data_IF_126244663632
#
_entry.id   IF_126244663632
#
_cell.length_a   1.000
_cell.length_b   1.000
_cell.length_c   1.000
_cell.angle_alpha   90.00
_cell.angle_beta   90.00
_cell.angle_gamma   90.00
#
_symmetry.space_group_name_H-M   'P 1'
#
loop_
_entity.id
_entity.type
_entity.pdbx_description
1 polymer ?
#
# COMPACT_ATOMS: atom_id res chain seq x y z
N UNK A 1 -23.26 -17.27 -39.12
CA UNK A 1 -23.99 -17.12 -37.77
C UNK A 1 -23.42 -15.18 -37.67
N UNK A 2 -24.51 -14.29 -37.27
CA UNK A 2 -23.79 -12.70 -36.76
C UNK A 2 -23.60 -12.61 -35.87
N UNK A 3 -21.82 -12.51 -35.93
CA UNK A 3 -21.01 -11.74 -34.75
C UNK A 3 -21.46 -10.39 -34.95
N UNK A 4 -21.91 -9.82 -33.56
CA UNK A 4 -21.90 -8.65 -33.01
C UNK A 4 -20.65 -8.45 -32.61
N UNK A 5 -20.55 -6.97 -33.27
CA UNK A 5 -19.23 -6.09 -32.49
C UNK A 5 -19.73 -5.74 -31.37
N UNK A 6 -19.34 -6.29 -30.88
CA UNK A 6 -18.80 -5.16 -29.01
C UNK A 6 -17.18 -4.34 -28.77
N UNK A 7 -17.90 -3.10 -29.34
CA UNK A 7 -16.22 -2.27 -29.35
C UNK A 7 -16.01 -2.37 -27.67
N UNK A 8 -14.83 -2.50 -27.62
CA UNK A 8 -14.06 -2.71 -25.99
C UNK A 8 -13.66 -1.21 -25.83
N UNK A 9 -14.32 -0.35 -25.13
CA UNK A 9 -13.45 0.48 -24.58
C UNK A 9 -12.58 0.20 -23.52
N UNK A 10 -11.57 0.00 -23.77
CA UNK A 10 -10.19 -0.37 -23.05
C UNK A 10 -9.08 0.39 -22.52
N UNK A 11 -9.41 0.96 -21.22
CA UNK A 11 -8.47 1.83 -20.97
C UNK A 11 -7.11 1.56 -21.59
N UNK A 12 -6.02 2.70 -21.25
CA UNK A 12 -5.20 2.83 -21.68
C UNK A 12 -3.57 2.75 -20.81
N UNK A 13 -3.92 1.52 -20.55
CA UNK A 13 -2.32 0.72 -20.03
C UNK A 13 -2.32 -0.83 -20.25
N UNK A 14 -3.44 -1.48 -20.29
CA UNK A 14 -3.10 -3.07 -20.96
C UNK A 14 -3.02 -2.67 -22.29
N UNK A 15 -1.63 -3.01 -23.01
CA UNK A 15 -1.64 -3.75 -24.53
C UNK A 15 -1.86 -5.22 -24.34
N UNK A 16 -3.46 -5.26 -24.05
CA UNK A 16 -3.90 -6.92 -24.99
C UNK A 16 -3.73 -6.97 -26.52
N UNK A 17 -2.76 -7.37 -26.70
CA UNK A 17 -2.74 -8.09 -27.85
C UNK A 17 -2.78 -8.99 -28.23
N UNK A 18 -3.62 -9.64 -28.84
CA UNK A 18 -4.69 -10.53 -28.90
C UNK A 18 -4.15 -11.12 -30.43
N UNK A 19 -3.11 -11.85 -31.09
CA UNK A 19 -2.85 -12.22 -32.09
C UNK A 19 -2.73 -13.86 -32.47
N UNK A 20 -3.72 -14.16 -32.93
CA UNK A 20 -4.09 -15.67 -33.37
C UNK A 20 -3.25 -15.84 -34.82
N UNK A 21 -1.71 -16.02 -34.92
CA UNK A 21 -1.49 -16.81 -35.80
C UNK A 21 -0.03 -17.32 -35.68
N UNK A 22 0.34 -18.96 -35.33
CA UNK A 22 1.73 -19.20 -35.35
C UNK A 22 3.14 -18.34 -35.34
N UNK A 23 3.45 -19.14 -34.35
CA UNK A 23 4.96 -19.10 -33.59
C UNK A 23 5.05 -17.77 -32.38
N UNK A 24 5.17 -18.47 -30.97
CA UNK A 24 5.16 -18.17 -29.78
C UNK A 24 5.91 -16.62 -29.56
N UNK A 25 5.52 -16.00 -28.68
CA UNK A 25 6.81 -14.77 -27.93
C UNK A 25 5.75 -14.15 -26.57
N UNK A 26 6.37 -14.56 -25.76
CA UNK A 26 5.59 -13.91 -24.66
C UNK A 26 6.01 -15.20 -22.81
N UNK A 27 7.13 -15.04 -22.58
CA UNK A 27 6.87 -15.24 -21.09
C UNK A 27 6.62 -14.65 -20.08
N UNK A 28 5.57 -14.82 -19.18
CA UNK A 28 5.42 -13.89 -18.13
C UNK A 28 6.34 -14.44 -16.76
N UNK A 29 7.21 -13.76 -16.34
CA UNK A 29 8.05 -13.89 -15.44
C UNK A 29 7.21 -12.82 -14.40
N UNK A 30 6.66 -13.43 -13.41
CA UNK A 30 6.15 -12.20 -12.18
C UNK A 30 7.18 -11.72 -11.35
N UNK A 31 7.78 -10.86 -11.59
CA UNK A 31 8.70 -10.41 -10.13
C UNK A 31 8.08 -10.39 -9.02
N UNK A 32 8.88 -10.61 -8.03
CA UNK A 32 8.42 -10.82 -6.89
C UNK A 32 7.71 -9.68 -6.37
N UNK A 33 7.13 -8.32 -7.09
CA UNK A 33 6.58 -7.83 -6.95
C UNK A 33 4.71 -7.89 -7.08
N UNK A 34 4.03 -9.38 -7.92
CA UNK A 34 3.34 -9.96 -7.66
C UNK A 34 2.84 -10.73 -6.41
N UNK A 35 3.69 -10.77 -5.40
CA UNK A 35 3.33 -11.42 -3.77
C UNK A 35 2.99 -10.23 -3.51
N UNK A 36 3.02 -8.75 -3.50
CA UNK A 36 3.04 -7.61 -2.94
C UNK A 36 2.04 -6.95 -3.15
N UNK A 37 1.14 -7.11 -4.50
CA UNK A 37 0.02 -6.36 -5.26
C UNK A 37 -0.88 -6.10 -3.99
N UNK A 38 -0.55 -4.30 -3.96
CA UNK A 38 -1.97 -3.67 -3.42
C UNK A 38 -3.14 -3.82 -4.29
N UNK A 39 -4.23 -3.47 -4.15
CA UNK A 39 -5.43 -3.82 -4.96
C UNK A 39 -5.59 -2.69 -6.10
N UNK A 40 -5.58 -2.45 -7.12
CA UNK A 40 -6.28 -1.55 -7.98
C UNK A 40 -7.18 -0.43 -7.16
N UNK A 41 -6.87 1.10 -6.89
CA UNK A 41 -7.63 1.60 -6.00
C UNK A 41 -8.62 2.49 -7.24
N UNK A 42 -9.95 2.79 -6.73
CA UNK A 42 -10.91 3.60 -7.30
C UNK A 42 -11.66 3.79 -6.58
N UNK A 43 -11.47 5.64 -6.11
CA UNK A 43 -12.98 5.90 -5.13
C UNK A 43 -13.34 6.83 -5.93
N UNK A 44 -14.96 6.32 -4.80
CA UNK A 44 -15.82 7.45 -5.31
C UNK A 44 -15.46 8.97 -5.39
N UNK A 45 -16.58 9.41 -6.76
CA UNK A 45 -16.50 11.08 -6.00
C UNK A 45 -17.09 11.55 -5.04
N UNK A 46 -17.81 10.90 -4.77
CA UNK A 46 -18.32 11.39 -2.94
C UNK A 46 -17.04 11.74 -1.87
N UNK A 47 -16.59 10.81 -1.65
CA UNK A 47 -15.59 10.45 -0.90
C UNK A 47 -14.55 11.30 -1.18
N UNK A 48 -13.85 11.47 -2.21
CA UNK A 48 -13.12 12.25 -2.87
C UNK A 48 -13.55 14.28 -2.20
N UNK A 49 -14.39 14.21 -2.53
CA UNK A 49 -15.10 15.74 -2.63
C UNK A 49 -15.47 15.80 -0.80
N UNK A 50 -15.73 14.93 -0.18
CA UNK A 50 -15.69 14.88 1.27
C UNK A 50 -14.28 15.55 1.60
N UNK A 51 -13.09 14.77 1.17
CA UNK A 51 -11.50 14.92 1.75
C UNK A 51 -11.32 16.40 1.26
N UNK A 52 -11.79 16.62 -0.35
CA UNK A 52 -11.25 17.95 -0.27
C UNK A 52 -12.04 19.01 0.84
N UNK A 53 -13.53 18.88 0.99
CA UNK A 53 -14.32 20.03 2.25
C UNK A 53 -13.60 19.61 3.22
N UNK A 54 -12.87 18.48 3.54
CA UNK A 54 -12.11 18.26 4.76
C UNK A 54 -11.14 18.87 5.48
N UNK A 55 -9.83 18.95 4.30
CA UNK A 55 -8.95 19.60 4.12
C UNK A 55 -8.97 21.35 4.20
N UNK A 56 -9.91 21.54 3.24
CA UNK A 56 -10.07 23.37 3.22
C UNK A 56 -10.76 23.69 5.11
N UNK A 57 -11.54 22.86 5.30
CA UNK A 57 -11.98 22.97 6.87
C UNK A 57 -10.95 23.39 7.89
N UNK A 58 -10.07 21.96 7.75
CA UNK A 58 -8.84 21.92 8.81
C UNK A 58 -7.77 23.37 8.26
N UNK A 59 -7.47 23.57 7.49
CA UNK A 59 -6.75 24.20 7.02
C UNK A 59 -6.94 25.81 7.01
N UNK A 60 -8.81 26.38 7.19
CA UNK A 60 -9.30 27.42 7.74
C UNK A 60 -8.83 27.54 9.22
N UNK A 61 -8.60 26.45 10.06
CA UNK A 61 -8.52 26.42 11.06
C UNK A 61 -7.71 26.62 11.50
N UNK A 62 -6.40 25.63 11.12
CA UNK A 62 -5.15 26.12 11.32
C UNK A 62 -3.94 25.98 9.94
N UNK A 63 -4.04 27.12 9.71
CA UNK A 63 -2.92 27.43 8.67
C UNK A 63 -2.11 26.79 8.06
N UNK A 64 -1.06 26.91 9.54
CA UNK A 64 0.19 26.28 9.15
C UNK A 64 0.29 24.41 9.35
N UNK A 65 -0.88 23.77 9.96
CA UNK A 65 -0.54 22.46 9.61
C UNK A 65 -0.60 22.01 8.81
N UNK A 66 -0.49 20.72 8.30
CA UNK A 66 -0.17 19.77 7.17
C UNK A 66 -1.27 19.16 7.74
N UNK A 67 -2.00 19.19 6.14
CA UNK A 67 -2.86 17.92 5.57
C UNK A 67 -2.95 17.49 4.66
N UNK A 68 -3.02 15.85 4.15
CA UNK A 68 -3.18 15.34 3.33
C UNK A 68 -4.05 14.11 3.39
N UNK A 69 -5.57 14.42 2.11
CA UNK A 69 -6.23 13.02 2.44
C UNK A 69 -6.02 12.78 1.09
N UNK A 70 -5.83 13.22 0.20
CA UNK A 70 -5.58 12.27 -0.79
C UNK A 70 -4.57 12.83 -2.01
N UNK A 71 -4.07 11.75 -2.75
CA UNK A 71 -2.90 12.31 -3.51
C UNK A 71 -2.98 11.76 -5.09
N UNK A 72 -1.98 11.41 -5.95
CA UNK A 72 -2.04 11.21 -7.40
C UNK A 72 -1.44 9.98 -7.39
N UNK A 73 -1.30 8.99 -8.08
CA UNK A 73 -0.94 7.87 -8.02
C UNK A 73 -0.01 8.15 -9.05
N UNK A 74 1.24 6.75 -9.79
CA UNK A 74 1.66 7.55 -10.79
C UNK A 74 1.01 6.93 -12.36
N UNK A 75 -0.29 7.32 -12.02
CA UNK A 75 -1.58 7.08 -13.47
C UNK A 75 -2.38 8.28 -13.57
N UNK A 76 -1.50 9.14 -12.64
CA UNK A 76 -2.77 10.82 -12.56
C UNK A 76 -4.42 10.56 -11.95
N UNK A 77 -4.29 9.44 -11.43
CA UNK A 77 -5.55 8.91 -10.67
C UNK A 77 -5.33 9.64 -9.30
N UNK A 78 -6.55 10.50 -8.24
CA UNK A 78 -6.59 11.33 -7.25
C UNK A 78 -7.59 9.66 -6.23
N UNK A 79 -6.86 9.48 -5.03
CA UNK A 79 -6.95 8.47 -4.45
C UNK A 79 -6.81 8.93 -3.12
N UNK A 80 -7.61 8.46 -1.93
CA UNK A 80 -7.22 8.54 -0.91
C UNK A 80 -6.07 8.02 -0.30
N UNK A 81 -4.98 8.74 0.95
CA UNK A 81 -4.15 8.48 1.15
C UNK A 81 -4.07 6.98 2.09
N UNK A 82 -5.36 6.70 2.64
CA UNK A 82 -5.86 5.53 3.45
C UNK A 82 -5.47 4.43 2.90
N UNK A 83 -5.74 4.38 1.35
CA UNK A 83 -5.62 3.50 0.63
C UNK A 83 -3.83 2.59 0.30
N UNK A 84 -3.20 3.55 0.77
CA UNK A 84 -1.72 3.33 0.94
C UNK A 84 -1.21 2.47 1.74
N UNK A 85 -1.92 2.17 2.55
CA UNK A 85 -1.86 1.55 4.36
C UNK A 85 -2.80 0.12 4.22
N UNK A 86 -1.91 -0.87 4.21
CA UNK A 86 -2.16 -2.56 3.82
C UNK A 86 -0.64 -2.98 4.07
N UNK A 87 -0.78 -3.70 5.45
CA UNK A 87 -0.04 -5.01 5.41
C UNK A 87 0.66 -5.62 4.60
N UNK A 88 1.90 -5.28 4.84
CA UNK A 88 2.72 -5.70 3.52
C UNK A 88 4.20 -6.66 4.27
N UNK A 89 4.44 -7.68 3.86
CA UNK A 89 5.59 -8.57 4.05
C UNK A 89 7.04 -7.96 3.84
N UNK A 90 8.27 -7.70 4.80
CA UNK A 90 9.12 -7.28 4.83
C UNK A 90 10.10 -8.17 3.83
N UNK A 91 11.38 -8.26 2.90
CA UNK A 91 11.64 -9.04 2.65
C UNK A 91 12.16 -10.51 3.63
N UNK A 92 12.57 -11.81 3.20
CA UNK A 92 12.62 -12.68 3.83
C UNK A 92 13.82 -13.04 4.75
N UNK A 93 14.49 -12.09 4.28
CA UNK A 93 16.14 -11.98 4.78
C UNK A 93 15.96 -11.55 5.91
N UNK A 94 14.76 -9.87 6.49
CA UNK A 94 14.86 -9.80 7.57
C UNK A 94 13.83 -10.05 8.52
N UNK A 95 13.18 -11.12 8.55
CA UNK A 95 12.28 -11.98 8.71
C UNK A 95 12.80 -13.24 9.48
N UNK A 96 13.81 -13.56 8.93
CA UNK A 96 15.02 -14.97 9.07
C UNK A 96 15.71 -14.23 10.45
N UNK A 97 16.04 -12.75 9.97
CA UNK A 97 16.78 -12.37 11.19
C UNK A 97 16.07 -12.00 12.59
N UNK A 98 16.36 -12.13 13.92
CA UNK A 98 16.01 -11.87 15.04
C UNK A 98 14.54 -12.37 15.34
N UNK A 99 15.10 -13.63 15.18
CA UNK A 99 13.30 -13.86 15.39
C UNK A 99 12.89 -14.32 16.87
N UNK A 100 13.89 -14.15 17.85
CA UNK A 100 13.32 -14.07 19.66
C UNK A 100 13.44 -12.76 19.22
N UNK A 101 13.81 -11.66 19.01
CA UNK A 101 14.10 -9.71 19.54
C UNK A 101 12.87 -9.07 18.54
N UNK A 102 11.40 -9.50 19.13
CA UNK A 102 10.49 -8.19 18.26
C UNK A 102 11.10 -7.05 18.07
N UNK A 103 11.90 -6.36 19.32
CA UNK A 103 12.16 -5.14 19.21
C UNK A 103 13.23 -4.73 18.18
N UNK A 104 14.54 -5.47 18.50
CA UNK A 104 15.23 -5.74 17.36
C UNK A 104 15.15 -5.96 16.00
N UNK A 105 13.64 -6.47 15.75
CA UNK A 105 13.32 -6.70 14.51
C UNK A 105 12.90 -5.59 13.51
N UNK A 106 12.11 -4.76 14.41
CA UNK A 106 11.41 -3.21 14.01
C UNK A 106 12.87 -2.48 14.36
N UNK A 107 13.80 -2.56 14.54
CA UNK A 107 14.90 -1.63 14.43
C UNK A 107 15.34 -1.77 12.95
N UNK A 108 15.40 -2.78 12.74
CA UNK A 108 16.78 -3.52 11.65
C UNK A 108 15.44 -3.30 10.30
N UNK A 109 14.34 -3.35 10.34
CA UNK A 109 13.10 -2.94 9.10
C UNK A 109 12.97 -1.19 9.19
N UNK A 110 12.89 -0.98 10.19
CA UNK A 110 13.08 0.45 9.95
C UNK A 110 14.69 0.93 9.46
N UNK A 111 15.84 0.84 9.67
CA UNK A 111 17.12 0.68 8.88
C UNK A 111 17.03 0.00 7.70
N UNK A 112 16.37 -0.85 7.61
CA UNK A 112 16.45 -1.22 6.03
C UNK A 112 15.52 0.11 5.29
N UNK A 113 14.08 0.25 5.96
CA UNK A 113 13.60 1.68 5.10
C UNK A 113 14.39 3.07 4.58
N UNK A 114 15.05 3.34 5.99
CA UNK A 114 16.25 4.04 5.78
C UNK A 114 17.60 4.05 4.84
N UNK A 115 17.80 2.91 4.32
CA UNK A 115 18.68 2.91 3.21
C UNK A 115 18.42 3.19 1.87
N UNK A 116 16.99 3.37 1.51
CA UNK A 116 16.30 3.43 0.48
C UNK A 116 16.57 5.04 -0.15
N UNK A 117 17.53 5.44 -0.54
CA UNK A 117 17.30 6.95 -1.57
C UNK A 117 16.08 7.67 -1.70
N UNK A 118 15.82 9.11 -1.24
CA UNK A 118 15.35 10.13 -1.18
C UNK A 118 15.26 10.57 -2.46
N UNK A 119 13.76 10.83 -2.98
CA UNK A 119 14.10 11.82 -4.22
C UNK A 119 14.14 12.96 -3.68
N UNK A 120 14.84 13.75 -4.37
CA UNK A 120 14.92 15.11 -4.58
C UNK A 120 13.69 16.29 -4.03
N UNK A 121 13.09 16.73 -3.13
CA UNK A 121 12.10 17.74 -3.64
C UNK A 121 12.33 18.39 -4.41
N UNK A 122 11.06 18.48 -5.73
CA UNK A 122 10.84 19.98 -6.48
C UNK A 122 10.66 21.23 -5.84
N UNK A 123 11.74 22.15 -5.75
CA UNK A 123 11.85 23.30 -5.29
C UNK A 123 10.53 24.01 -5.75
N UNK A 124 9.44 23.83 -6.18
CA UNK A 124 8.04 24.48 -5.96
C UNK A 124 7.15 24.47 -4.92
N UNK A 125 7.24 25.36 -4.35
CA UNK A 125 6.64 26.00 -3.16
C UNK A 125 5.08 25.98 -3.38
N UNK A 126 4.61 26.15 -5.02
CA UNK A 126 2.92 26.47 -5.22
C UNK A 126 2.74 24.74 -5.93
N UNK A 127 1.69 24.42 -5.16
CA UNK A 127 0.24 23.88 -5.47
C UNK A 127 0.45 22.76 -6.13
N UNK A 128 1.73 21.67 -6.13
CA UNK A 128 2.30 20.98 -6.88
C UNK A 128 1.13 19.58 -6.21
N UNK A 129 0.57 18.82 -7.27
CA UNK A 129 -0.11 17.85 -6.83
C UNK A 129 1.17 16.76 -5.90
N UNK A 130 0.46 16.35 -4.91
CA UNK A 130 1.86 14.80 -4.33
C UNK A 130 1.46 14.42 -5.42
N UNK A 131 2.30 13.24 -5.94
CA UNK A 131 2.58 12.03 -6.72
C UNK A 131 2.99 10.73 -5.88
N UNK A 132 2.06 10.13 -5.57
CA UNK A 132 2.52 8.92 -4.24
C UNK A 132 2.41 7.37 -4.90
N UNK A 133 3.85 6.56 -4.90
CA UNK A 133 4.02 5.55 -5.29
C UNK A 133 3.29 4.66 -4.16
N UNK A 134 3.35 3.33 -4.79
CA UNK A 134 2.58 2.21 -4.32
C UNK A 134 4.14 1.45 -3.27
N UNK A 135 4.50 0.89 -2.33
CA UNK A 135 5.27 0.79 -1.48
C UNK A 135 6.01 -0.51 -2.38
N UNK A 136 5.51 -1.12 -3.32
CA UNK A 136 5.97 -2.36 -4.16
C UNK A 136 6.87 -1.00 -5.39
N UNK A 137 6.55 -0.03 -5.75
CA UNK A 137 7.56 0.57 -6.66
C UNK A 137 8.26 1.67 -5.74
N UNK A 138 7.96 2.01 -4.58
CA UNK A 138 9.05 2.40 -3.65
C UNK A 138 10.68 1.60 -3.59
N UNK A 139 9.71 0.21 -3.58
CA UNK A 139 10.80 -1.26 -3.44
C UNK A 139 11.80 -1.30 -4.95
N UNK A 140 10.77 -1.52 -5.89
CA UNK A 140 11.10 -1.83 -6.99
C UNK A 140 12.26 -1.32 -7.94
N UNK A 141 12.05 0.19 -7.35
CA UNK A 141 12.98 1.59 -7.99
C UNK A 141 13.80 2.24 -7.31
N UNK A 142 13.89 1.36 -6.19
CA UNK A 142 14.63 1.87 -4.98
C UNK A 142 14.60 3.27 -4.58
N UNK A 143 13.53 4.23 -4.83
CA UNK A 143 13.62 5.47 -4.66
C UNK A 143 12.24 5.87 -3.87
N UNK A 144 12.03 6.45 -2.74
CA UNK A 144 10.82 7.51 -2.82
C UNK A 144 11.14 8.73 -1.53
N UNK A 145 9.49 9.72 -1.50
CA UNK A 145 9.60 10.41 -1.05
C UNK A 145 9.88 10.15 0.69
N UNK A 146 9.33 11.21 1.23
CA UNK A 146 9.21 11.05 2.81
C UNK A 146 8.08 10.05 3.30
N UNK A 147 7.23 10.78 2.96
CA UNK A 147 5.57 9.82 2.73
C UNK A 147 5.70 8.43 2.65
N UNK A 148 6.24 8.14 1.44
CA UNK A 148 6.80 6.94 0.55
C UNK A 148 7.29 6.19 1.42
N UNK A 149 8.23 6.49 2.41
CA UNK A 149 8.97 5.67 3.24
C UNK A 149 8.58 5.21 4.67
N UNK A 150 7.95 6.27 5.37
CA UNK A 150 6.77 6.06 6.21
C UNK A 150 5.75 5.22 6.24
N UNK A 151 5.03 5.51 4.89
CA UNK A 151 3.79 4.12 4.32
C UNK A 151 4.60 3.24 4.34
N UNK A 152 6.16 2.96 3.75
CA UNK A 152 6.44 1.18 3.60
C UNK A 152 6.31 0.72 4.76
N UNK A 153 7.47 1.82 6.09
CA UNK A 153 7.73 1.11 7.07
C UNK A 153 5.98 0.94 7.88
N UNK A 154 5.29 1.61 7.48
CA UNK A 154 3.88 1.48 8.17
C UNK A 154 3.47 -0.14 7.80
N UNK A 155 3.56 0.01 6.61
CA UNK A 155 2.79 -1.29 6.09
C UNK A 155 3.51 -2.87 7.08
N UNK A 156 5.16 -2.34 6.89
CA UNK A 156 5.98 -3.55 7.67
C UNK A 156 5.44 -3.95 8.66
N UNK A 157 5.37 -2.56 9.51
CA UNK A 157 4.72 -2.69 10.64
C UNK A 157 3.78 -3.78 11.29
N UNK A 158 2.78 -2.98 10.11
CA UNK A 158 1.51 -3.70 10.03
C UNK A 158 1.24 -5.39 10.07
N UNK A 159 2.36 -5.66 8.79
CA UNK A 159 2.67 -7.07 8.91
C UNK A 159 2.93 -7.94 9.89
N UNK A 160 3.80 -6.85 11.04
CA UNK A 160 3.93 -8.01 12.15
C UNK A 160 2.97 -7.40 13.30
N UNK A 161 1.62 -7.13 13.22
CA UNK A 161 0.27 -6.91 14.02
C UNK A 161 0.59 -5.86 14.64
N UNK A 162 1.40 -4.82 14.42
CA UNK A 162 1.93 -3.53 15.45
C UNK A 162 0.68 -2.80 15.00
N UNK A 163 0.12 -1.96 16.37
CA UNK A 163 -0.91 -0.52 15.43
C UNK A 163 -0.16 0.30 15.17
N UNK A 164 -0.20 0.75 14.07
CA UNK A 164 0.93 1.42 13.59
C UNK A 164 0.25 2.41 12.35
N UNK A 165 0.38 3.75 12.39
CA UNK A 165 0.00 5.23 11.59
C UNK A 165 0.91 5.92 11.10
N UNK A 166 0.42 6.24 10.18
CA UNK A 166 1.35 7.37 9.51
C UNK A 166 1.32 8.82 10.05
N UNK A 167 2.57 9.53 10.64
CA UNK A 167 2.25 11.01 11.18
C UNK A 167 2.99 11.86 10.24
N UNK A 168 2.01 12.89 10.00
CA UNK A 168 2.81 14.39 9.25
C UNK A 168 2.91 15.15 10.11
N UNK A 169 4.02 15.70 9.77
CA UNK A 169 4.49 16.94 10.78
C UNK A 169 5.54 17.48 10.28
N UNK A 170 6.23 18.31 11.29
CA UNK A 170 7.23 19.24 10.66
C UNK A 170 8.71 19.15 11.91
N UNK A 171 10.06 18.95 11.29
CA UNK A 171 11.03 18.82 11.78
C UNK A 171 11.91 19.86 11.77
N UNK A 172 13.16 20.28 12.78
CA UNK A 172 13.73 21.64 12.80
C UNK A 172 14.82 21.46 11.76
N UNK A 173 15.08 19.85 11.10
CA UNK A 173 16.46 19.80 10.53
C UNK A 173 15.93 19.68 8.89
N UNK A 174 14.83 18.35 9.05
CA UNK A 174 14.23 17.88 7.86
C UNK A 174 12.87 18.72 7.05
N UNK A 175 12.11 20.04 7.57
CA UNK A 175 10.92 20.68 6.95
C UNK A 175 10.05 19.94 7.54
N UNK A 176 9.31 19.98 5.91
CA UNK A 176 7.99 18.54 6.45
C UNK A 176 8.71 17.13 5.97
N UNK A 177 8.16 16.34 7.11
CA UNK A 177 8.26 15.08 6.99
C UNK A 177 6.70 14.08 7.43
N UNK A 178 7.53 13.08 7.52
CA UNK A 178 6.20 11.74 8.02
C UNK A 178 7.32 10.88 8.62
N UNK A 179 7.04 10.42 10.01
CA UNK A 179 7.15 9.24 10.35
C UNK A 179 6.21 8.32 10.79
N UNK A 180 6.46 7.31 11.63
CA UNK A 180 5.38 6.12 11.46
C UNK A 180 5.14 6.06 13.06
N UNK A 181 4.09 6.24 13.78
CA UNK A 181 3.71 6.09 15.22
C UNK A 181 2.95 4.72 15.37
N UNK A 182 3.58 4.23 16.64
CA UNK A 182 2.89 2.53 17.10
C UNK A 182 2.69 3.18 18.61
N UNK A 183 2.43 2.27 19.26
CA UNK A 183 1.60 2.45 20.41
C UNK A 183 1.73 1.14 20.85
N UNK A 184 2.73 1.12 22.28
CA UNK A 184 2.78 0.10 23.01
C UNK A 184 2.63 0.32 23.85
N UNK A 185 1.94 -0.30 25.30
CA UNK A 185 1.29 -0.94 26.45
C UNK A 185 1.06 0.52 27.13
N UNK A 186 1.78 1.15 27.04
CA UNK A 186 1.56 2.52 27.60
C UNK A 186 2.53 3.80 27.26
N UNK A 187 2.99 3.29 26.18
CA UNK A 187 3.98 4.36 25.34
C UNK A 187 3.75 4.49 23.89
N UNK A 188 3.69 6.10 23.24
CA UNK A 188 3.86 6.04 22.01
C UNK A 188 5.25 6.29 21.16
N UNK A 189 5.54 5.14 20.26
CA UNK A 189 7.17 5.53 19.70
C UNK A 189 6.81 6.36 18.39
N UNK A 190 7.41 6.93 17.92
CA UNK A 190 7.44 7.70 16.82
C UNK A 190 9.35 7.42 16.07
N UNK A 191 8.55 6.96 14.89
CA UNK A 191 9.79 6.23 14.44
C UNK A 191 10.31 7.02 12.60
N UNK A 192 11.14 7.62 13.06
CA UNK A 192 11.69 8.47 11.45
C UNK A 192 12.20 7.01 10.47
N UNK A 193 11.60 7.27 9.67
CA UNK A 193 12.18 5.96 8.17
C UNK A 193 13.00 6.48 7.78
N UNK A 194 13.65 7.90 8.11
CA UNK A 194 14.74 8.07 7.17
C UNK A 194 16.15 7.86 7.96
N UNK A 195 16.13 7.68 8.71
CA UNK A 195 17.42 7.35 9.76
C UNK A 195 16.68 6.19 10.30
N UNK A 196 16.31 5.38 10.42
CA UNK A 196 15.73 4.71 10.94
C UNK A 196 15.64 4.44 12.38
N UNK A 197 15.61 5.76 13.20
CA UNK A 197 15.51 6.00 14.41
C UNK A 197 14.14 5.74 15.14
N UNK A 198 14.36 5.07 16.52
CA UNK A 198 13.01 5.06 17.05
C UNK A 198 13.07 6.15 18.36
N UNK A 199 12.20 6.54 18.31
CA UNK A 199 11.98 7.71 19.69
C UNK A 199 10.91 7.59 20.31
N UNK A 200 10.67 7.96 21.75
CA UNK A 200 9.85 7.70 22.61
C UNK A 200 9.23 9.21 22.02
N UNK A 201 7.93 9.20 22.60
CA UNK A 201 7.08 10.54 22.94
C UNK A 201 7.67 11.76 23.56
N UNK A 202 8.27 11.55 24.37
CA UNK A 202 8.64 12.45 25.70
C UNK A 202 10.49 12.35 25.70
N UNK A 203 10.82 12.07 24.62
CA UNK A 203 12.59 12.20 24.30
C UNK A 203 12.79 13.48 23.98
N UNK A 204 13.57 14.00 24.70
CA UNK A 204 14.24 14.93 24.27
C UNK A 204 15.18 15.48 22.96
N UNK A 205 15.63 14.49 22.44
CA UNK A 205 16.03 14.35 21.40
C UNK A 205 15.51 13.99 19.92
N UNK A 206 14.30 14.08 20.31
CA UNK A 206 13.05 13.77 19.09
C UNK A 206 13.42 14.60 18.12
N UNK A 207 13.72 14.67 17.15
CA UNK A 207 13.85 15.67 15.95
C UNK A 207 12.48 16.96 15.32
N UNK A 208 11.43 15.75 15.80
CA UNK A 208 9.91 16.54 15.28
C UNK A 208 9.39 16.99 16.16
N UNK A 209 9.55 17.99 15.87
CA UNK A 209 8.56 19.35 16.19
C UNK A 209 6.91 19.66 16.20
N UNK A 210 6.51 19.21 15.31
CA UNK A 210 5.33 19.32 15.09
C UNK A 210 4.52 18.10 14.69
N UNK A 211 3.61 17.54 15.13
CA UNK A 211 2.55 16.20 14.90
C UNK A 211 0.94 17.40 14.19
N UNK A 212 0.94 16.77 12.79
CA UNK A 212 -0.40 17.93 12.24
C UNK A 212 -1.58 17.17 11.95
N UNK A 213 -1.07 15.79 11.05
CA UNK A 213 -2.15 14.86 10.74
C UNK A 213 -1.16 13.17 10.77
N UNK A 214 -2.45 12.74 11.45
CA UNK A 214 -2.26 10.91 11.04
C UNK A 214 -3.52 10.10 10.42
N UNK A 215 -2.67 9.04 9.77
CA UNK A 215 -3.66 8.18 8.76
C UNK A 215 -2.83 6.81 9.51
N UNK A 216 -4.40 5.98 8.77
CA UNK A 216 -3.80 4.28 9.23
C UNK A 216 -5.10 4.35 7.40
N UNK A 217 -5.07 2.35 7.43
CA UNK A 217 -5.99 1.95 6.57
C UNK A 217 -7.60 2.29 7.01
N UNK A 218 -7.60 2.97 7.86
CA UNK A 218 -9.16 2.96 8.01
C UNK A 218 -9.74 4.38 7.73
N UNK A 219 -8.67 5.48 8.61
CA UNK A 219 -9.18 7.03 8.47
C UNK A 219 -7.84 7.50 8.03
N UNK A 220 -8.33 9.74 8.57
CA UNK A 220 -7.75 10.39 8.74
C UNK A 220 -7.80 11.61 9.46
N UNK A 221 -6.74 11.48 10.49
CA UNK A 221 -7.27 12.05 12.18
C UNK A 221 -6.49 14.00 11.98
N UNK A 222 -7.07 14.52 11.90
CA UNK A 222 -6.51 16.37 12.02
C UNK A 222 -6.37 16.58 13.09
N UNK A 223 -5.12 16.99 13.71
CA UNK A 223 -4.68 17.60 14.98
C UNK A 223 -5.30 18.80 15.10
N UNK A 224 -6.74 19.01 16.63
CA UNK A 224 -7.35 19.91 16.54
C UNK A 224 -6.99 20.40 17.92
N UNK A 225 -5.62 20.26 18.47
CA UNK A 225 -5.03 20.48 19.95
C UNK A 225 -4.37 21.91 20.00
N UNK A 226 -4.00 22.78 20.45
CA UNK A 226 -3.37 23.76 20.46
C UNK A 226 -2.35 23.90 20.41
N UNK A 227 -1.34 22.99 21.15
CA UNK A 227 0.14 22.37 20.96
C UNK A 227 -0.07 21.44 20.13
N UNK A 228 1.29 21.21 19.18
CA UNK A 228 1.36 20.12 18.25
C UNK A 228 2.24 19.93 18.03
N UNK A 229 3.07 20.13 19.17
CA UNK A 229 4.41 19.22 20.08
C UNK A 229 4.64 18.04 20.53
N UNK A 230 4.87 16.95 19.72
CA UNK A 230 4.80 15.65 20.41
C UNK A 230 4.90 15.23 21.39
N UNK A 231 5.70 15.87 22.46
CA UNK A 231 5.82 15.74 23.61
C UNK A 231 4.43 16.20 24.85
N UNK A 232 3.37 17.07 23.62
CA UNK A 232 2.12 18.01 24.33
C UNK A 232 1.05 17.42 24.03
N UNK A 233 1.07 16.64 22.52
CA UNK A 233 0.12 16.13 21.64
C UNK A 233 -0.35 14.74 22.53
N UNK A 234 -1.61 14.79 22.91
CA UNK A 234 -2.48 13.38 23.29
C UNK A 234 -2.71 12.10 22.21
N UNK A 235 -2.17 11.55 21.96
CA UNK A 235 -2.21 10.77 20.51
C UNK A 235 -3.36 9.56 20.35
N UNK A 236 -4.15 9.94 21.34
CA UNK A 236 -5.44 9.03 21.65
C UNK A 236 -6.18 9.64 20.53
N UNK A 237 -6.27 9.04 19.04
CA UNK A 237 -6.86 9.56 18.61
C UNK A 237 -8.40 9.13 18.16
N UNK A 238 -9.16 8.06 19.33
CA UNK A 238 -10.56 7.94 19.54
C UNK A 238 -11.17 9.13 20.27
N UNK A 239 -10.66 10.35 20.80
CA UNK A 239 -10.93 11.41 21.39
C UNK A 239 -11.02 12.63 20.18
N UNK A 240 -12.26 12.75 19.69
CA UNK A 240 -12.91 13.87 18.81
C UNK A 240 -12.63 15.40 18.66
N UNK A 241 -12.58 15.61 20.31
CA UNK A 241 -11.87 16.72 20.25
C UNK A 241 -10.61 17.30 20.44
N UNK A 242 -9.87 16.10 20.27
CA UNK A 242 -8.18 16.38 19.83
C UNK A 242 -7.93 16.12 18.42
N UNK A 243 -9.05 14.97 18.00
CA UNK A 243 -8.27 14.34 16.63
C UNK A 243 -9.93 14.48 15.61
N UNK A 244 -9.84 15.36 14.91
CA UNK A 244 -10.80 15.34 14.10
C UNK A 244 -10.80 14.33 13.13
N UNK A 245 -11.82 13.63 12.54
CA UNK A 245 -11.66 12.63 11.36
C UNK A 245 -12.58 12.92 10.36
N UNK A 246 -11.62 12.32 9.45
CA UNK A 246 -12.47 12.71 8.12
C UNK A 246 -13.49 11.47 7.81
N UNK A 247 -13.21 10.56 8.21
CA UNK A 247 -14.89 9.39 7.99
C UNK A 247 -15.12 8.82 9.01
N UNK A 248 -16.09 9.70 9.47
CA UNK A 248 -16.76 9.94 11.18
C UNK A 248 -17.23 8.22 11.36
N UNK A 249 -17.17 7.57 12.45
CA UNK A 249 -17.76 6.04 12.58
C UNK A 249 -19.64 6.15 12.63
N UNK A 250 -20.13 6.74 12.39
CA UNK A 250 -21.49 6.70 11.25
C UNK A 250 -21.52 6.79 9.76
N UNK A 251 -20.34 6.72 9.04
CA UNK A 251 -20.25 6.66 7.58
C UNK A 251 -20.62 5.50 7.11
N UNK A 252 -21.95 5.17 6.73
CA UNK A 252 -22.16 4.18 5.80
C UNK A 252 -21.81 4.39 4.46
N UNK A 253 -20.70 4.79 4.51
CA UNK A 253 -19.78 4.88 3.06
C UNK A 253 -19.96 3.47 2.41
N UNK A 254 -20.50 3.05 1.47
CA UNK A 254 -20.65 1.95 0.44
C UNK A 254 -19.38 0.95 0.74
N UNK A 255 -19.31 -0.05 1.54
CA UNK A 255 -17.87 -0.39 1.96
C UNK A 255 -16.94 -0.64 0.66
N UNK A 256 -15.83 -0.34 1.00
CA UNK A 256 -15.58 0.00 -0.22
C UNK A 256 -14.79 -1.29 -1.21
N UNK A 257 -15.30 -1.91 -2.26
CA UNK A 257 -14.71 -2.71 -3.12
C UNK A 257 -13.37 -3.06 -3.17
N UNK A 258 -12.55 -3.88 -1.76
CA UNK A 258 -11.47 -4.36 -2.11
C UNK A 258 -11.42 -5.81 -2.35
N UNK A 259 -10.81 -5.61 -3.80
CA UNK A 259 -10.51 -6.97 -4.44
C UNK A 259 -9.43 -7.42 -3.87
N UNK A 260 -9.57 -8.64 -2.99
CA UNK A 260 -8.59 -9.23 -2.78
C UNK A 260 -7.97 -10.48 -4.05
N UNK A 261 -6.77 -10.09 -4.58
CA UNK A 261 -6.01 -11.00 -5.65
C UNK A 261 -5.38 -11.68 -4.75
N UNK A 262 -5.25 -13.32 -4.86
CA UNK A 262 -4.89 -13.88 -4.35
C UNK A 262 -4.49 -15.29 -5.19
N UNK A 263 -3.31 -15.80 -5.55
CA UNK A 263 -2.84 -16.90 -6.67
C UNK A 263 -1.19 -16.76 -6.70
N UNK A 264 -0.95 -18.15 -7.24
CA UNK A 264 0.08 -18.67 -7.81
C UNK A 264 0.27 -19.31 -8.54
N UNK A 265 1.45 -19.72 -9.14
CA UNK A 265 2.25 -20.08 -10.39
C UNK A 265 1.82 -21.73 -9.74
N UNK A 266 1.83 -22.56 -10.80
CA UNK A 266 1.97 -24.18 -10.79
C UNK A 266 3.04 -24.52 -12.00
N UNK A 267 4.34 -25.01 -11.86
CA UNK A 267 4.85 -25.86 -12.96
C UNK A 267 4.73 -27.31 -13.07
N UNK A 268 4.49 -27.66 -14.19
CA UNK A 268 4.66 -29.33 -13.50
C UNK A 268 5.10 -29.70 -15.60
N UNK A 269 5.70 -30.92 -15.98
CA UNK A 269 5.37 -31.44 -16.84
C UNK A 269 4.18 -31.49 -17.84
N UNK A 270 4.36 -31.42 -18.92
CA UNK A 270 2.87 -31.81 -19.81
C UNK A 270 2.57 -33.37 -20.37
N UNK A 271 1.93 -33.93 -19.86
CA UNK A 271 1.59 -35.28 -19.90
C UNK A 271 -0.13 -35.18 -20.98
N UNK A 272 -1.03 -34.63 -20.50
CA UNK A 272 -2.14 -34.47 -21.05
C UNK A 272 -2.84 -33.59 -20.16
N UNK A 273 -4.11 -32.93 -21.00
CA UNK A 273 -5.19 -31.96 -20.19
C UNK A 273 -5.68 -32.37 -19.11
N UNK A 274 -6.17 -33.01 -18.86
CA UNK A 274 -7.09 -34.01 -17.77
C UNK A 274 -5.71 -33.66 -16.35
N UNK A 275 -4.74 -34.21 -16.71
CA UNK A 275 -3.68 -34.08 -15.65
C UNK A 275 -3.35 -32.80 -15.18
N UNK A 276 -3.28 -32.16 -15.82
CA UNK A 276 -2.98 -30.62 -15.76
C UNK A 276 -4.43 -29.70 -14.81
N UNK A 277 -5.12 -30.03 -15.43
CA UNK A 277 -6.90 -29.82 -14.63
C UNK A 277 -6.62 -30.56 -13.41
N UNK A 278 -6.44 -31.61 -13.12
CA UNK A 278 -6.34 -32.51 -11.97
C UNK A 278 -5.42 -31.60 -10.91
N UNK A 279 -4.34 -31.19 -11.12
CA UNK A 279 -3.04 -30.54 -10.58
C UNK A 279 -3.74 -29.27 -9.83
N UNK A 280 -4.66 -28.41 -11.02
CA UNK A 280 -5.05 -27.17 -10.68
C UNK A 280 -6.32 -27.34 -9.72
N UNK A 281 -7.61 -28.31 -9.65
CA UNK A 281 -8.21 -28.42 -8.88
C UNK A 281 -7.17 -28.59 -7.65
N UNK A 282 -6.26 -29.92 -7.45
CA UNK A 282 -5.77 -30.45 -6.13
C UNK A 282 -5.58 -28.68 -5.18
N UNK A 283 -5.32 -27.72 -6.15
CA UNK A 283 -4.50 -26.50 -5.07
C UNK A 283 -5.69 -26.23 -4.25
N UNK A 284 -7.06 -27.05 -4.94
CA UNK A 284 -8.42 -25.95 -3.70
C UNK A 284 -8.51 -24.34 -4.54
N UNK A 285 -7.91 -23.47 -4.96
CA UNK A 285 -8.23 -22.12 -5.28
C UNK A 285 -9.78 -22.05 -5.78
N UNK A 286 -10.01 -23.00 -6.63
CA UNK A 286 -11.73 -22.99 -6.67
C UNK A 286 -12.77 -23.10 -5.75
N UNK A 287 -12.46 -23.43 -4.42
CA UNK A 287 -13.10 -23.69 -3.13
C UNK A 287 -12.72 -22.42 -2.55
N UNK A 288 -13.42 -20.86 -3.26
CA UNK A 288 -13.96 -19.77 -2.47
C UNK A 288 -14.86 -19.51 -1.63
N UNK A 289 -14.44 -19.31 -0.40
CA UNK A 289 -15.72 -18.95 0.48
C UNK A 289 -16.26 -17.89 0.22
N UNK A 290 -16.22 -16.94 -0.77
CA UNK A 290 -16.74 -15.62 -0.83
C UNK A 290 -17.53 -16.14 -2.56
N UNK A 291 -18.58 -15.82 -2.42
CA UNK A 291 -19.58 -16.55 -3.62
C UNK A 291 -19.77 -15.29 -4.90
N UNK A 292 -18.82 -14.20 -4.77
CA UNK A 292 -18.53 -13.38 -5.89
C UNK A 292 -16.83 -13.65 -6.49
N UNK A 293 -16.44 -14.29 -6.11
CA UNK A 293 -14.79 -14.59 -6.35
C UNK A 293 -14.95 -14.81 -7.73
N UNK A 294 -14.22 -13.82 -8.32
CA UNK A 294 -13.44 -13.76 -10.02
C UNK A 294 -12.49 -14.49 -9.80
N UNK A 295 -11.93 -15.30 -10.99
CA UNK A 295 -10.81 -15.97 -11.67
C UNK A 295 -10.10 -15.87 -12.61
N UNK A 296 -8.86 -15.53 -12.60
CA UNK A 296 -7.49 -15.51 -13.51
C UNK A 296 -6.97 -16.54 -13.99
N UNK A 297 -6.72 -16.85 -15.28
CA UNK A 297 -6.04 -17.70 -15.49
C UNK A 297 -4.90 -17.62 -16.81
N UNK A 298 -3.51 -17.68 -16.61
CA UNK A 298 -2.85 -17.90 -17.99
C UNK A 298 -1.94 -18.72 -18.03
N UNK A 299 -1.78 -19.21 -19.36
CA UNK A 299 -0.90 -20.59 -19.47
C UNK A 299 0.31 -20.61 -20.36
N UNK A 300 1.60 -20.34 -19.99
CA UNK A 300 2.59 -20.80 -20.92
C UNK A 300 3.17 -22.08 -20.90
N UNK A 301 3.72 -22.22 -21.99
CA UNK A 301 4.45 -23.78 -22.58
C UNK A 301 5.63 -23.48 -23.18
N UNK A 302 6.62 -24.13 -22.02
CA UNK A 302 7.88 -23.84 -22.80
C UNK A 302 8.34 -25.39 -23.09
N UNK A 303 8.91 -25.40 -24.43
CA UNK A 303 9.40 -26.25 -25.13
C UNK A 303 10.77 -26.51 -24.59
N UNK A 304 10.98 -28.68 -24.58
CA UNK A 304 12.39 -28.83 -24.35
C UNK A 304 12.53 -29.96 -25.68
N UNK A 305 14.16 -30.75 -25.82
CA UNK A 305 14.21 -31.45 -26.39
C UNK A 305 13.24 -32.86 -26.46
N UNK A 306 13.44 -33.75 -27.45
CA UNK A 306 13.20 -34.87 -26.56
C UNK A 306 11.44 -34.79 -26.62
N UNK A 307 10.95 -33.50 -27.21
CA UNK A 307 9.09 -33.70 -26.80
C UNK A 307 8.84 -33.54 -25.70
N UNK A 308 9.03 -32.83 -24.67
CA UNK A 308 8.84 -32.63 -23.36
C UNK A 308 8.41 -31.55 -23.11
N UNK A 309 7.56 -31.06 -22.56
CA UNK A 309 6.75 -29.76 -22.50
C UNK A 309 6.46 -29.12 -20.95
N UNK A 310 7.27 -27.85 -20.60
CA UNK A 310 6.85 -27.74 -19.12
C UNK A 310 5.84 -26.93 -19.34
N UNK A 311 4.58 -27.38 -18.47
CA UNK A 311 2.99 -26.11 -18.43
C UNK A 311 3.64 -25.45 -17.13
N UNK A 312 3.08 -24.16 -17.65
CA UNK A 312 3.43 -23.01 -16.22
C UNK A 312 2.10 -22.43 -16.42
N UNK A 313 0.89 -22.55 -15.15
CA UNK A 313 -0.61 -22.53 -14.86
C UNK A 313 -0.24 -21.22 -13.97
N UNK A 314 -0.53 -20.01 -14.41
CA UNK A 314 -0.81 -18.91 -13.51
C UNK A 314 -2.26 -18.73 -12.78
N UNK A 315 -2.78 -18.76 -11.81
CA UNK A 315 -3.96 -18.76 -11.39
C UNK A 315 -4.45 -17.67 -10.06
N UNK A 316 -5.30 -17.33 -10.39
CA UNK A 316 -5.41 -15.81 -9.35
C UNK A 316 -7.10 -15.92 -8.92
N UNK A 317 -7.40 -15.89 -8.14
CA UNK A 317 -8.91 -15.45 -7.50
C UNK A 317 -8.78 -14.22 -7.09
N UNK A 318 -10.12 -13.17 -7.34
CA UNK A 318 -10.35 -11.93 -7.30
C UNK A 318 -11.32 -11.64 -6.14
N UNK A 319 -11.22 -11.81 -4.90
CA UNK A 319 -12.29 -11.82 -4.02
C UNK A 319 -12.68 -10.62 -3.72
N UNK A 320 -14.07 -10.18 -4.59
CA UNK A 320 -14.71 -8.84 -3.92
C UNK A 320 -15.28 -9.41 -2.33
N UNK A 321 -15.02 -8.33 -1.73
CA UNK A 321 -15.19 -8.42 -0.04
C UNK A 321 -15.99 -7.08 -0.40
N UNK A 322 -17.76 -7.20 0.22
CA UNK A 322 -19.13 -6.56 0.03
C UNK A 322 -18.98 -5.98 1.39
#
# INVERSE_FOLDING_TARGET
MIIEKHEDRCFKSCSGHSYIRKNWLGSIVFPFSALLQQSEFSDQIDILERARIFTKNCKALFPKRRITTTVFNDEGIQILVIRYIKALNPPQQLLDMFLHDSNARLDLVAHFVSLIPIMPEALDENNGFDIWMTSERCISLAIGNKEEHAILLCNFFLYFGKKALVLLGTSVLEGHVAYVLTQETDEYLLWNPLTGRCHKQFDPFCPLQGVDCLFDGENVWFNLQQNNSPMAVYFDYSKESFWKQLLPKNYQGTKTQSIQVTGFPIQMPYTDVQSVIDAVYQTGIHSSEFPQTEFALAVYIHPYPNNILSVWVYLASLARHQ
#
